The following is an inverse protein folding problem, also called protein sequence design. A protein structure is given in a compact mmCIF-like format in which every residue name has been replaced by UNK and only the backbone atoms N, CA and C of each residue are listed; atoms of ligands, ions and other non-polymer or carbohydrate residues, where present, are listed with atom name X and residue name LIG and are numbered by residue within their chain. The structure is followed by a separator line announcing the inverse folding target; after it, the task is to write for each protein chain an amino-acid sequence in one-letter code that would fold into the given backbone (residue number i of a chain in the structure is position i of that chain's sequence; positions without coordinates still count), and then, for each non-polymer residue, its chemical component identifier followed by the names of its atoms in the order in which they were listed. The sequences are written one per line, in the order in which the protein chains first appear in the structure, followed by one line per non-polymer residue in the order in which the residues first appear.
data_IF_862560570990
#
_entry.id   IF_862560570990
#
_cell.length_a   1.000
_cell.length_b   1.000
_cell.length_c   1.000
_cell.angle_alpha   90.00
_cell.angle_beta   90.00
_cell.angle_gamma   90.00
#
_symmetry.space_group_name_H-M   'P 1'
#
loop_
_entity.id
_entity.type
_entity.pdbx_description
1 polymer ?
#
# COMPACT_ATOMS: atom_id res chain seq x y z
N UNK A 1 -10.47 26.86 -11.16
CA UNK A 1 -9.76 25.89 -10.88
C UNK A 1 -10.05 24.62 -11.18
N UNK A 2 -10.75 23.99 -10.28
CA UNK A 2 -11.78 22.94 -10.05
C UNK A 2 -11.90 22.08 -11.65
N UNK A 3 -12.59 22.93 -12.33
CA UNK A 3 -12.68 22.16 -13.70
C UNK A 3 -11.65 21.76 -14.38
N UNK A 4 -10.10 22.44 -14.21
CA UNK A 4 -9.01 22.49 -15.18
C UNK A 4 -8.35 20.99 -14.35
N UNK A 5 -8.31 20.56 -13.02
CA UNK A 5 -7.96 19.71 -12.34
C UNK A 5 -9.03 18.54 -13.05
N UNK A 6 -9.88 18.60 -12.60
CA UNK A 6 -11.08 17.56 -12.79
C UNK A 6 -10.69 16.92 -14.57
N UNK A 7 -10.78 18.03 -14.93
CA UNK A 7 -10.25 18.03 -16.68
C UNK A 7 -8.89 17.04 -17.14
N UNK A 8 -7.72 17.36 -16.29
CA UNK A 8 -6.43 16.39 -16.27
C UNK A 8 -6.85 15.16 -15.60
N UNK A 9 -8.46 14.60 -15.03
CA UNK A 9 -8.67 13.20 -15.07
C UNK A 9 -8.55 13.12 -12.97
N UNK A 10 -7.69 13.81 -12.38
CA UNK A 10 -7.76 14.31 -10.95
C UNK A 10 -8.87 14.61 -10.37
N UNK A 11 -9.39 13.89 -8.84
CA UNK A 11 -10.56 14.13 -8.07
C UNK A 11 -9.82 15.07 -7.08
N UNK A 12 -10.39 16.56 -7.30
CA UNK A 12 -10.44 17.40 -6.29
C UNK A 12 -11.00 17.60 -4.62
N UNK A 13 -9.96 17.27 -3.88
CA UNK A 13 -10.33 16.95 -2.43
C UNK A 13 -10.17 18.10 -2.03
N UNK A 14 -11.65 19.43 -1.48
CA UNK A 14 -11.31 20.60 -0.94
C UNK A 14 -11.17 20.31 0.61
N UNK A 15 -9.70 21.34 1.27
CA UNK A 15 -9.53 20.80 2.69
C UNK A 15 -9.39 22.41 2.60
N UNK A 16 -9.87 22.80 3.99
CA UNK A 16 -9.38 24.22 5.07
C UNK A 16 -7.35 23.44 4.75
N UNK A 17 -7.01 24.67 4.97
CA UNK A 17 -5.37 24.30 5.46
C UNK A 17 -5.13 23.45 6.32
N UNK A 18 -6.33 24.21 7.97
CA UNK A 18 -5.82 23.27 8.82
C UNK A 18 -6.17 21.68 9.26
N UNK A 19 -7.40 21.34 8.29
CA UNK A 19 -7.58 19.95 7.37
C UNK A 19 -6.69 18.95 6.96
N UNK A 20 -5.75 20.02 6.19
CA UNK A 20 -5.04 19.34 5.26
C UNK A 20 -3.78 19.45 5.96
N UNK A 21 -3.28 19.86 6.68
CA UNK A 21 -2.21 19.56 7.59
C UNK A 21 -2.16 18.62 8.67
N UNK A 22 -3.72 18.83 9.34
CA UNK A 22 -4.18 17.48 10.24
C UNK A 22 -3.55 16.07 9.20
N UNK A 23 -4.19 16.12 8.23
CA UNK A 23 -4.08 14.75 8.07
C UNK A 23 -3.36 14.23 6.96
N UNK A 24 -2.16 15.26 6.62
CA UNK A 24 -0.92 15.01 5.94
C UNK A 24 -0.13 14.68 7.12
N UNK A 25 0.16 15.35 8.30
CA UNK A 25 0.73 14.90 9.45
C UNK A 25 0.58 13.45 9.75
N UNK A 26 -0.75 12.75 9.59
CA UNK A 26 -0.96 11.72 10.48
C UNK A 26 -0.78 10.68 8.83
N UNK A 27 -1.41 10.97 7.97
CA UNK A 27 -0.75 9.36 6.64
C UNK A 27 0.08 9.92 6.05
N UNK A 28 1.18 11.12 6.46
CA UNK A 28 2.23 11.33 5.85
C UNK A 28 3.74 11.17 6.09
N UNK A 29 3.73 12.51 7.57
CA UNK A 29 4.52 12.55 7.73
C UNK A 29 5.12 11.48 9.00
N UNK A 30 4.15 11.43 9.94
CA UNK A 30 4.19 10.43 10.68
C UNK A 30 5.18 9.07 10.40
N UNK A 31 4.83 8.03 9.24
CA UNK A 31 4.55 6.92 8.82
C UNK A 31 6.31 7.17 8.10
N UNK A 32 6.95 8.45 7.52
CA UNK A 32 8.37 8.61 7.55
C UNK A 32 9.01 9.16 8.83
N UNK A 33 8.44 9.30 9.60
CA UNK A 33 9.71 9.60 11.08
C UNK A 33 9.50 8.23 11.64
N UNK A 34 8.50 7.60 11.53
CA UNK A 34 8.06 5.92 12.03
C UNK A 34 9.00 5.15 11.08
N UNK A 35 9.35 4.91 9.92
CA UNK A 35 9.92 4.55 9.59
C UNK A 35 12.00 4.78 9.25
N UNK A 36 11.77 5.64 9.52
CA UNK A 36 13.51 6.43 10.01
C UNK A 36 13.56 6.05 11.43
N UNK A 37 12.87 6.48 12.43
CA UNK A 37 13.10 5.63 13.85
C UNK A 37 13.74 4.15 13.87
N UNK A 38 12.16 3.37 13.04
CA UNK A 38 12.60 1.80 13.10
C UNK A 38 14.11 1.77 12.25
N UNK A 39 14.67 2.55 11.23
CA UNK A 39 15.92 1.70 10.89
C UNK A 39 17.29 2.24 11.99
N UNK A 40 16.68 3.77 12.67
CA UNK A 40 18.04 4.35 13.51
C UNK A 40 17.82 3.00 14.60
N UNK A 41 16.48 2.78 15.31
CA UNK A 41 16.08 2.00 16.40
C UNK A 41 17.30 0.69 16.00
N UNK A 42 16.74 -0.22 14.96
CA UNK A 42 17.80 -1.40 14.50
C UNK A 42 19.36 -1.40 14.42
N UNK A 43 19.71 -0.15 13.42
CA UNK A 43 21.06 0.22 13.44
C UNK A 43 21.92 0.31 14.92
N UNK A 44 20.91 1.05 16.37
CA UNK A 44 21.59 0.97 17.34
C UNK A 44 21.88 -0.50 17.99
N UNK A 45 20.42 -1.25 17.64
CA UNK A 45 20.61 -2.56 18.33
C UNK A 45 21.62 -3.42 18.01
N UNK A 46 21.83 -3.09 16.44
CA UNK A 46 22.47 -4.47 15.99
C UNK A 46 24.00 -4.57 16.28
N UNK A 47 24.96 -5.83 16.11
CA UNK A 47 26.32 -6.05 16.56
C UNK A 47 26.95 -5.51 15.20
N UNK A 48 28.53 -5.77 15.94
CA UNK A 48 29.63 -5.37 14.77
C UNK A 48 29.92 -6.33 13.49
N UNK A 49 29.01 -6.98 13.72
CA UNK A 49 28.75 -8.39 13.06
C UNK A 49 27.77 -7.75 12.01
N UNK A 50 26.95 -7.08 12.07
CA UNK A 50 26.02 -6.70 10.52
C UNK A 50 24.89 -7.70 11.22
N UNK A 51 24.69 -8.36 11.50
CA UNK A 51 23.61 -9.75 11.83
C UNK A 51 21.83 -9.23 11.73
N UNK A 52 21.67 -7.99 11.86
CA UNK A 52 20.42 -7.36 11.87
C UNK A 52 20.28 -7.36 10.55
N UNK A 53 21.47 -6.56 9.66
CA UNK A 53 21.52 -5.88 8.18
C UNK A 53 21.26 -7.52 7.76
N UNK A 54 21.94 -8.21 7.71
CA UNK A 54 21.90 -9.51 7.25
C UNK A 54 20.55 -10.53 6.94
N UNK A 55 20.03 -10.23 7.69
CA UNK A 55 18.35 -10.96 7.85
C UNK A 55 17.61 -10.08 7.80
N UNK A 56 17.71 -8.76 7.65
CA UNK A 56 16.57 -7.68 7.13
C UNK A 56 15.69 -8.39 5.58
N UNK A 57 14.88 -8.72 6.11
CA UNK A 57 13.71 -9.59 5.10
C UNK A 57 12.94 -8.51 4.57
N UNK A 58 11.86 -8.87 3.61
CA UNK A 58 10.94 -8.28 2.58
C UNK A 58 10.41 -6.91 3.80
N UNK A 59 9.82 -8.01 5.03
CA UNK A 59 8.48 -6.96 5.82
C UNK A 59 9.54 -5.67 6.69
N UNK A 60 10.63 -6.07 6.85
CA UNK A 60 11.27 -4.61 7.16
C UNK A 60 12.08 -3.42 6.03
N UNK A 61 11.75 -4.07 5.03
CA UNK A 61 12.43 -2.95 3.71
C UNK A 61 11.19 -2.40 3.42
N UNK A 62 9.67 -3.59 2.68
CA UNK A 62 8.86 -2.98 2.60
C UNK A 62 8.45 -1.70 3.75
N UNK A 63 8.22 -1.51 4.85
CA UNK A 63 8.15 -0.76 6.02
C UNK A 63 8.82 0.41 6.16
N UNK A 64 10.27 0.02 6.01
CA UNK A 64 11.35 1.48 6.01
C UNK A 64 12.27 1.62 4.77
N UNK A 65 11.24 1.07 3.23
CA UNK A 65 11.57 1.89 2.17
C UNK A 65 11.68 3.28 1.89
N UNK A 66 10.55 4.44 2.79
CA UNK A 66 10.14 5.53 2.27
C UNK A 66 11.61 6.43 3.50
N UNK A 67 11.90 5.53 4.60
CA UNK A 67 13.99 5.70 5.20
C UNK A 67 14.88 6.60 4.54
N UNK A 68 14.64 6.28 3.33
CA UNK A 68 15.61 6.35 2.13
C UNK A 68 15.39 7.63 1.31
N UNK A 69 14.40 8.79 1.61
CA UNK A 69 14.19 9.82 1.89
C UNK A 69 15.23 10.91 1.94
N UNK A 70 15.01 12.00 1.28
CA UNK A 70 15.83 13.46 0.82
C UNK A 70 15.61 14.07 2.46
N UNK A 71 17.05 13.78 3.46
CA UNK A 71 16.68 14.17 4.69
C UNK A 71 16.62 16.03 4.93
N UNK A 72 17.10 17.01 3.87
CA UNK A 72 16.87 17.92 3.94
C UNK A 72 15.09 18.81 3.59
N UNK A 73 15.03 17.83 2.34
CA UNK A 73 13.10 17.59 2.31
C UNK A 73 12.56 17.95 3.57
N UNK A 74 12.69 16.85 4.39
CA UNK A 74 12.32 16.31 5.44
C UNK A 74 12.62 17.29 6.43
N UNK A 75 13.62 17.46 6.93
CA UNK A 75 13.34 18.84 7.61
C UNK A 75 12.80 19.79 7.48
N UNK A 76 12.51 20.67 6.11
CA UNK A 76 11.64 21.36 5.82
C UNK A 76 10.11 21.07 5.92
N UNK A 77 9.56 19.40 5.59
CA UNK A 77 8.29 19.14 5.95
C UNK A 77 7.81 19.31 7.30
N UNK A 78 8.93 18.39 8.26
CA UNK A 78 8.89 18.34 9.60
C UNK A 78 8.46 19.98 10.58
N UNK A 79 9.34 20.78 10.13
CA UNK A 79 9.80 22.10 11.00
C UNK A 79 8.33 23.08 10.41
N UNK A 80 7.68 22.92 8.95
CA UNK A 80 6.23 23.08 8.64
C UNK A 80 5.00 22.82 8.99
N UNK A 81 4.84 21.73 9.82
CA UNK A 81 3.70 21.13 10.59
C UNK A 81 4.20 20.91 11.68
N UNK A 82 4.80 21.14 12.43
CA UNK A 82 5.35 21.10 13.98
C UNK A 82 4.51 20.19 14.86
N UNK A 83 3.24 21.16 15.09
CA UNK A 83 1.83 20.48 16.26
C UNK A 83 1.44 19.82 15.95
N UNK A 84 0.81 18.95 14.82
CA UNK A 84 0.17 17.89 14.16
C UNK A 84 0.95 16.91 14.44
N UNK A 85 2.23 17.10 14.00
CA UNK A 85 3.42 15.85 14.06
C UNK A 85 3.56 15.71 15.24
N UNK A 86 3.73 16.50 16.18
CA UNK A 86 4.00 16.17 17.79
C UNK A 86 3.06 15.65 18.47
N UNK A 87 1.38 16.02 18.22
CA UNK A 87 0.49 15.45 18.61
C UNK A 87 0.07 13.98 18.27
N UNK A 88 0.65 13.96 16.65
CA UNK A 88 0.04 12.39 16.35
C UNK A 88 1.41 11.11 16.83
N UNK A 89 2.92 11.75 17.06
CA UNK A 89 3.65 11.06 17.47
C UNK A 89 3.11 10.91 19.38
N UNK A 90 3.04 11.88 20.02
CA UNK A 90 2.16 11.42 21.28
C UNK A 90 1.64 10.34 21.10
N UNK A 91 0.14 10.10 20.39
CA UNK A 91 -0.64 9.28 20.23
C UNK A 91 0.00 7.88 19.64
N UNK A 92 0.97 7.98 18.77
CA UNK A 92 1.81 6.48 18.63
C UNK A 92 2.44 6.00 19.76
N UNK A 93 3.13 6.79 20.28
CA UNK A 93 4.03 6.60 21.82
C UNK A 93 2.90 6.17 22.42
N UNK A 94 1.74 6.34 22.89
CA UNK A 94 0.90 5.91 23.82
C UNK A 94 0.50 4.77 23.21
N UNK A 95 0.08 4.43 22.38
CA UNK A 95 -0.21 2.76 21.33
C UNK A 95 1.35 1.75 21.86
N UNK A 96 2.13 2.57 21.62
CA UNK A 96 3.50 1.48 21.88
C UNK A 96 3.77 1.10 23.51
N UNK A 97 3.59 1.86 24.43
CA UNK A 97 3.34 1.99 25.76
C UNK A 97 1.99 0.76 25.89
N UNK A 98 0.87 1.35 25.55
CA UNK A 98 0.10 0.19 25.78
C UNK A 98 0.72 -1.32 25.52
N UNK A 99 1.17 -1.32 23.75
CA UNK A 99 1.51 -2.88 23.45
C UNK A 99 2.80 -3.38 24.41
N UNK A 100 3.69 -2.61 25.11
CA UNK A 100 4.78 -2.61 26.10
C UNK A 100 4.19 -3.34 27.27
N UNK A 101 2.76 -2.87 27.76
CA UNK A 101 2.20 -3.37 29.16
C UNK A 101 1.37 -4.62 28.91
N UNK A 102 0.99 -4.30 27.69
CA UNK A 102 0.10 -5.53 27.32
C UNK A 102 0.70 -7.16 26.99
N UNK A 103 2.17 -7.13 26.36
CA UNK A 103 3.11 -7.78 26.43
C UNK A 103 3.69 -8.33 27.71
N UNK A 104 4.06 -7.36 29.05
CA UNK A 104 4.95 -7.67 29.74
C UNK A 104 3.68 -8.34 30.89
N UNK A 105 2.10 -8.53 30.33
CA UNK A 105 0.89 -9.22 31.20
C UNK A 105 0.91 -10.55 30.49
N UNK A 106 1.58 -10.76 29.40
CA UNK A 106 1.22 -11.94 28.42
C UNK A 106 -0.54 -11.43 28.49
N UNK A 107 -1.10 -10.37 27.89
CA UNK A 107 -2.51 -10.23 27.69
C UNK A 107 -2.24 -10.35 26.19
N UNK A 108 -2.63 -12.08 25.88
CA UNK A 108 -2.94 -12.22 24.79
C UNK A 108 -4.73 -11.75 23.96
N UNK A 109 -5.52 -11.36 24.87
CA UNK A 109 -6.65 -11.13 24.39
C UNK A 109 -6.33 -9.74 24.02
N UNK A 110 -6.14 -8.77 24.47
CA UNK A 110 -5.90 -7.29 24.20
C UNK A 110 -4.64 -7.45 23.30
N UNK A 111 -3.28 -7.80 23.01
CA UNK A 111 -2.62 -7.80 21.96
C UNK A 111 -3.40 -8.32 20.99
N UNK A 112 -4.32 -9.18 20.70
CA UNK A 112 -4.87 -10.09 19.35
C UNK A 112 -6.05 -9.20 19.24
N UNK A 113 -7.03 -8.71 20.34
CA UNK A 113 -7.55 -6.68 19.60
C UNK A 113 -7.08 -5.83 19.18
N UNK A 114 -5.96 -5.90 19.62
CA UNK A 114 -5.18 -4.60 18.45
C UNK A 114 -5.08 -4.40 17.57
N UNK A 115 -4.30 -6.08 17.05
CA UNK A 115 -3.80 -6.55 15.54
C UNK A 115 -5.39 -6.61 14.86
N UNK A 116 -6.04 -7.13 15.31
CA UNK A 116 -7.62 -7.44 14.03
C UNK A 116 -7.98 -5.96 14.43
N UNK A 117 -8.26 -4.54 15.30
CA UNK A 117 -8.31 -3.65 14.89
C UNK A 117 -7.91 -2.81 13.97
N UNK A 118 -6.22 -2.88 13.29
CA UNK A 118 -5.86 -2.40 12.55
C UNK A 118 -6.08 -3.20 11.34
N UNK A 119 -6.33 -4.53 11.23
CA UNK A 119 -6.49 -5.23 9.85
C UNK A 119 -7.65 -5.00 10.15
N UNK A 120 -8.54 -4.76 10.74
CA UNK A 120 -10.04 -4.27 9.73
C UNK A 120 -9.88 -2.70 9.13
N UNK A 121 -8.97 -1.93 9.72
CA UNK A 121 -8.95 -0.40 9.58
C UNK A 121 -8.15 -0.05 8.22
N UNK A 122 -7.52 -1.51 8.03
CA UNK A 122 -6.25 -1.11 6.98
C UNK A 122 -7.22 -2.09 5.78
N UNK A 123 -7.84 -3.11 5.68
CA UNK A 123 -8.84 -3.61 4.81
C UNK A 123 -9.73 -2.69 4.28
N UNK A 124 -10.40 -1.34 5.36
CA UNK A 124 -11.11 -0.70 5.26
C UNK A 124 -10.91 0.43 3.98
N UNK A 125 -9.48 0.73 3.88
CA UNK A 125 -8.62 1.47 2.78
C UNK A 125 -8.28 1.28 1.60
N UNK A 126 -9.25 1.41 1.03
CA UNK A 126 -9.69 1.75 -0.59
C UNK A 126 -8.11 0.91 -1.29
N UNK A 127 -7.37 -0.22 -1.71
CA UNK A 127 -6.32 -0.98 -2.52
C UNK A 127 -5.94 0.11 -3.91
N UNK A 128 -6.66 1.21 -3.72
CA UNK A 128 -6.87 2.30 -5.31
C UNK A 128 -5.65 2.64 -5.13
N UNK A 129 -4.34 2.83 -5.62
CA UNK A 129 -3.36 3.24 -6.07
C UNK A 129 -3.34 4.94 -6.51
N UNK A 130 -4.15 5.25 -6.68
CA UNK A 130 -4.56 7.00 -6.97
C UNK A 130 -5.68 7.66 -6.25
N UNK A 131 -5.62 8.10 -5.28
CA UNK A 131 -6.41 9.29 -4.75
C UNK A 131 -8.11 8.94 -4.70
N UNK A 132 -8.59 9.64 -4.25
CA UNK A 132 -10.07 9.42 -4.20
C UNK A 132 -10.50 9.30 -5.74
N UNK A 133 -11.24 7.81 -5.75
CA UNK A 133 -11.51 7.02 -7.10
C UNK A 133 -12.27 7.03 -7.74
N UNK A 134 -12.05 7.18 -9.06
CA UNK A 134 -13.27 6.46 -10.27
C UNK A 134 -13.47 5.06 -9.96
N UNK A 135 -14.37 3.91 -10.23
CA UNK A 135 -14.59 2.55 -10.13
C UNK A 135 -12.88 2.24 -10.75
N UNK A 136 -12.70 1.37 -10.74
CA UNK A 136 -11.80 0.72 -11.10
C UNK A 136 -12.05 -0.75 -11.63
N UNK A 137 -12.60 -0.80 -13.23
CA UNK A 137 -12.81 -2.02 -13.71
C UNK A 137 -11.39 -2.90 -13.58
N UNK A 138 -11.42 -3.54 -12.93
CA UNK A 138 -9.95 -4.79 -12.09
C UNK A 138 -10.70 -6.17 -12.88
N UNK A 139 -9.99 -7.40 -13.44
CA UNK A 139 -9.56 -8.21 -13.00
C UNK A 139 -8.82 -9.11 -12.63
N UNK A 140 -8.63 -10.13 -11.93
CA UNK A 140 -7.76 -10.73 -11.71
C UNK A 140 -8.06 -12.47 -11.97
N UNK A 141 -6.30 -12.87 -12.24
CA UNK A 141 -6.45 -13.97 -13.34
C UNK A 141 -5.76 -14.80 -12.90
N UNK A 142 -5.60 -16.40 -12.91
CA UNK A 142 -4.85 -16.82 -12.39
C UNK A 142 -3.61 -17.01 -13.22
N UNK A 143 -2.29 -17.24 -12.97
CA UNK A 143 -1.29 -17.62 -14.07
C UNK A 143 -0.34 -18.57 -13.34
N UNK A 144 0.22 -19.75 -14.12
CA UNK A 144 1.29 -20.73 -13.64
C UNK A 144 2.45 -19.61 -13.73
N UNK A 145 2.98 -19.82 -12.57
CA UNK A 145 4.78 -18.91 -12.52
C UNK A 145 5.72 -20.02 -13.56
N UNK A 146 5.42 -19.32 -14.69
CA UNK A 146 6.24 -20.43 -16.47
C UNK A 146 6.45 -18.80 -17.25
N UNK A 147 7.77 -19.56 -17.89
CA UNK A 147 7.98 -18.16 -18.79
C UNK A 147 6.89 -18.36 -19.87
N UNK A 148 6.50 -17.38 -20.26
CA UNK A 148 5.36 -16.89 -21.20
C UNK A 148 4.02 -16.80 -20.70
N UNK A 149 3.52 -17.29 -19.65
CA UNK A 149 2.41 -17.09 -18.96
C UNK A 149 1.88 -15.67 -19.52
N UNK A 150 2.44 -14.56 -18.29
CA UNK A 150 2.11 -13.27 -18.83
C UNK A 150 2.01 -13.08 -19.87
N UNK A 151 2.99 -13.42 -20.93
CA UNK A 151 2.43 -13.22 -22.85
C UNK A 151 1.31 -13.25 -23.41
N UNK A 152 1.17 -15.00 -22.76
CA UNK A 152 0.06 -15.22 -23.28
C UNK A 152 -1.24 -14.76 -23.17
N UNK A 153 -1.49 -14.28 -21.89
CA UNK A 153 -2.69 -13.20 -21.23
C UNK A 153 -2.64 -11.74 -22.31
N UNK A 154 -1.85 -11.40 -22.42
CA UNK A 154 -1.61 -9.60 -23.17
C UNK A 154 -1.66 -9.88 -24.35
N UNK A 155 -1.23 -11.17 -24.80
CA UNK A 155 -1.24 -11.25 -26.39
C UNK A 155 -3.10 -11.57 -26.94
N UNK A 156 -3.75 -12.26 -26.11
CA UNK A 156 -4.73 -12.69 -26.55
C UNK A 156 -5.74 -11.78 -26.07
N UNK A 157 -5.65 -10.63 -25.34
CA UNK A 157 -6.11 -9.59 -25.09
C UNK A 157 -6.03 -8.01 -25.96
N UNK A 158 -4.48 -8.13 -26.55
CA UNK A 158 -4.00 -7.57 -27.96
C UNK A 158 -4.77 -7.59 -28.77
N UNK A 159 -5.17 -9.08 -29.18
CA UNK A 159 -5.68 -9.61 -30.64
C UNK A 159 -6.78 -9.33 -30.78
N UNK A 160 -8.07 -9.48 -29.31
CA UNK A 160 -8.98 -8.91 -29.25
C UNK A 160 -9.09 -7.24 -29.32
N UNK A 161 -8.33 -6.66 -29.99
CA UNK A 161 -8.13 -5.37 -29.02
C UNK A 161 -8.70 -4.64 -27.98
N UNK A 162 -8.16 -4.98 -26.82
CA UNK A 162 -8.84 -4.75 -25.65
C UNK A 162 -7.33 -4.59 -24.93
N UNK A 163 -7.64 -2.88 -24.85
CA UNK A 163 -6.37 -1.99 -24.01
C UNK A 163 -6.48 -2.59 -22.79
N UNK A 164 -5.07 -2.82 -21.92
CA UNK A 164 -4.97 -2.06 -20.50
C UNK A 164 -4.74 -0.90 -19.84
N UNK A 165 -5.10 -0.65 -19.33
CA UNK A 165 -4.89 1.38 -18.85
C UNK A 165 -3.44 0.57 -17.58
N UNK A 166 -3.45 -0.65 -16.97
CA UNK A 166 -2.29 -1.01 -16.10
C UNK A 166 -2.54 -2.36 -15.73
N UNK A 167 -1.29 -3.03 -15.03
CA UNK A 167 -1.35 -4.72 -15.16
C UNK A 167 -0.63 -5.18 -13.57
N UNK A 168 -0.38 -5.94 -12.58
CA UNK A 168 0.26 -6.55 -11.99
C UNK A 168 0.33 -7.68 -11.29
N UNK A 169 1.38 -8.09 -10.91
CA UNK A 169 1.57 -9.81 -9.90
C UNK A 169 1.29 -9.52 -8.83
N UNK A 170 0.47 -10.06 -8.06
CA UNK A 170 0.48 -10.64 -6.69
C UNK A 170 0.56 -11.47 -6.04
N UNK A 171 2.16 -11.94 -5.43
CA UNK A 171 1.88 -13.25 -5.24
C UNK A 171 1.57 -13.34 -3.73
N UNK A 172 0.51 -14.42 -3.88
CA UNK A 172 0.22 -14.97 -2.38
C UNK A 172 1.01 -16.12 -1.81
N UNK A 173 1.48 -15.60 -0.46
CA UNK A 173 2.69 -16.63 -0.59
C UNK A 173 2.28 -17.88 -0.15
N UNK A 174 1.11 -18.58 -0.18
CA UNK A 174 1.00 -20.06 0.33
C UNK A 174 0.81 -20.57 -0.38
N UNK A 175 0.64 -20.09 -1.90
CA UNK A 175 0.15 -21.02 -3.31
C UNK A 175 1.40 -20.68 -4.09
N UNK A 176 1.82 -21.83 -4.68
CA UNK A 176 3.13 -20.97 -6.24
C UNK A 176 2.15 -20.72 -7.30
N UNK A 177 1.11 -19.95 -6.72
CA UNK A 177 0.05 -19.43 -8.18
C UNK A 177 0.34 -18.12 -8.27
N UNK A 178 0.86 -17.05 -8.87
CA UNK A 178 0.48 -15.70 -9.04
C UNK A 178 -0.64 -15.34 -9.63
N UNK A 179 -1.22 -14.32 -8.74
CA UNK A 179 -2.12 -13.68 -9.04
C UNK A 179 -2.12 -12.63 -10.00
N UNK A 180 -2.23 -12.32 -11.10
CA UNK A 180 -2.66 -11.33 -12.70
C UNK A 180 -3.59 -10.22 -12.61
N UNK A 181 -3.23 -8.97 -12.03
CA UNK A 181 -4.53 -8.11 -12.32
C UNK A 181 -4.04 -7.59 -13.08
N UNK A 182 -5.28 -6.95 -13.80
CA UNK A 182 -5.43 -6.43 -14.82
C UNK A 182 -6.72 -5.14 -14.83
N UNK A 183 -6.34 -4.07 -15.06
CA UNK A 183 -7.15 -2.81 -15.29
C UNK A 183 -7.43 -2.50 -16.51
N UNK A 184 -8.60 -2.09 -16.33
CA UNK A 184 -9.29 -1.17 -17.91
C UNK A 184 -9.56 0.35 -17.97
N UNK A 185 -9.57 0.50 -19.16
CA UNK A 185 -10.38 2.05 -19.20
C UNK A 185 -11.90 2.30 -18.67
N UNK A 186 -12.57 1.10 -18.90
CA UNK A 186 -13.94 1.04 -19.01
C UNK A 186 -14.80 -0.58 -18.58
N UNK A 187 -15.70 -0.30 -18.29
CA UNK A 187 -16.96 -1.51 -18.12
C UNK A 187 -16.92 -2.43 -19.40
N UNK A 188 -16.90 -2.17 -20.34
CA UNK A 188 -17.13 -2.84 -21.29
C UNK A 188 -15.59 -3.74 -22.10
N UNK A 189 -14.64 -2.85 -21.85
CA UNK A 189 -13.45 -3.69 -21.62
C UNK A 189 -13.12 -5.21 -21.02
N UNK A 190 -13.43 -4.34 -19.62
CA UNK A 190 -13.39 -5.50 -18.73
C UNK A 190 -14.14 -6.70 -18.60
N UNK A 191 -15.67 -6.45 -19.18
CA UNK A 191 -16.29 -7.53 -19.52
C UNK A 191 -16.17 -8.10 -20.63
N UNK A 192 -15.32 -7.88 -21.64
CA UNK A 192 -15.08 -8.21 -22.94
C UNK A 192 -13.53 -9.24 -22.24
N UNK A 193 -12.83 -8.73 -21.62
CA UNK A 193 -11.66 -9.63 -21.40
C UNK A 193 -11.63 -10.31 -20.18
N UNK A 194 -13.04 -10.58 -19.55
CA UNK A 194 -13.25 -11.71 -18.87
C UNK A 194 -13.85 -12.61 -19.58
N UNK A 195 -15.16 -12.56 -20.27
CA UNK A 195 -15.52 -13.29 -21.61
C UNK A 195 -14.18 -14.20 -22.17
N UNK A 196 -13.41 -13.47 -22.76
CA UNK A 196 -11.97 -13.78 -23.58
C UNK A 196 -11.68 -15.13 -23.03
N UNK A 197 -11.10 -14.50 -21.62
CA UNK A 197 -9.98 -15.21 -20.83
C UNK A 197 -10.71 -16.36 -20.25
N UNK A 198 -11.89 -16.09 -19.64
CA UNK A 198 -13.01 -17.55 -19.53
C UNK A 198 -12.79 -18.36 -20.54
N UNK A 199 -13.42 -18.60 -21.52
CA UNK A 199 -13.29 -18.63 -22.91
C UNK A 199 -12.27 -19.70 -22.92
N UNK A 200 -10.68 -18.87 -22.89
CA UNK A 200 -9.41 -19.60 -22.81
C UNK A 200 -9.18 -20.50 -21.84
N UNK A 201 -10.10 -20.42 -20.83
CA UNK A 201 -9.81 -21.37 -19.95
C UNK A 201 -8.84 -20.86 -18.42
N UNK A 202 -8.98 -19.85 -18.10
CA UNK A 202 -8.34 -19.23 -16.96
C UNK A 202 -9.07 -18.96 -15.86
N UNK A 203 -8.77 -19.12 -14.97
CA UNK A 203 -9.96 -18.89 -13.27
C UNK A 203 -9.31 -17.48 -13.25
N UNK A 204 -10.72 -16.94 -12.99
CA UNK A 204 -10.87 -15.16 -13.13
C UNK A 204 -11.60 -14.99 -11.59
N UNK A 205 -11.47 -13.85 -11.14
CA UNK A 205 -12.20 -13.43 -9.68
C UNK A 205 -12.17 -11.80 -9.85
N UNK A 206 -13.20 -11.78 -9.77
CA UNK A 206 -13.77 -10.02 -9.59
C UNK A 206 -13.63 -10.01 -8.02
N UNK A 207 -13.26 -8.64 -7.16
CA UNK A 207 -13.36 -8.56 -5.91
C UNK A 207 -13.78 -7.05 -6.18
#
# INVERSE_FOLDING_TARGET
FMELISSLGAIPLVLTYEEHDYITAAVSHLPHIIASTLVNAVQKMDTPEENMKLIAAGGFKDITRIASSNPVVWEHILLSNPKNIVNGLKEYIELLNKMIYDIERNDAKDINAFFESSREYRDSIPNNTSGVIRMQYELFVDIPDEPGALAKVTVLLADAGINLKNFGISHNREDEEGVLRLSFYDTDACRKAFELLADAGYRLYNR
#
